data_IF_131235579465
#
_entry.id   IF_131235579465
#
_cell.length_a   1.000
_cell.length_b   1.000
_cell.length_c   1.000
_cell.angle_alpha   90.00
_cell.angle_beta   90.00
_cell.angle_gamma   90.00
#
_symmetry.space_group_name_H-M   'P 1'
#
loop_
_entity.id
_entity.type
_entity.pdbx_description
1 polymer ?
#
# COMPACT_ATOMS: atom_id res chain seq x y z
N UNK A 1 -0.96 21.34 2.03
CA UNK A 1 -2.45 21.76 1.21
C UNK A 1 -3.32 21.19 2.82
N UNK A 2 -3.64 20.24 3.68
CA UNK A 2 -4.38 20.28 4.02
C UNK A 2 -4.41 21.23 5.30
N UNK A 3 -3.43 21.96 5.51
CA UNK A 3 -3.81 22.67 6.26
C UNK A 3 -3.89 24.56 5.91
N UNK A 4 -3.94 24.40 4.36
CA UNK A 4 -4.48 25.77 3.61
C UNK A 4 -5.93 25.21 3.58
N UNK A 5 -6.57 24.18 3.36
CA UNK A 5 -7.97 24.02 3.07
C UNK A 5 -8.72 23.96 4.16
N UNK A 6 -7.83 23.44 5.86
CA UNK A 6 -8.70 23.89 6.79
C UNK A 6 -9.01 25.49 6.87
N UNK A 7 -8.20 25.92 6.57
CA UNK A 7 -8.19 27.56 7.11
C UNK A 7 -8.96 28.44 5.97
N UNK A 8 -9.55 27.54 4.87
CA UNK A 8 -10.46 28.44 4.02
C UNK A 8 -11.64 28.25 3.78
N UNK A 9 -11.98 26.78 4.69
CA UNK A 9 -13.14 25.90 4.43
C UNK A 9 -13.82 26.66 5.80
N UNK A 10 -14.32 27.56 5.79
CA UNK A 10 -15.67 27.93 6.60
C UNK A 10 -17.01 27.04 6.57
N UNK A 11 -17.09 25.95 5.84
CA UNK A 11 -18.52 25.16 6.36
C UNK A 11 -17.88 23.97 6.27
N UNK A 12 -18.59 23.44 7.46
CA UNK A 12 -18.37 22.14 8.05
C UNK A 12 -18.91 21.09 7.22
N UNK A 13 -19.63 21.03 6.09
CA UNK A 13 -19.73 19.92 5.19
C UNK A 13 -18.73 20.09 4.52
N UNK A 14 -17.71 20.63 3.93
CA UNK A 14 -16.49 20.36 3.25
C UNK A 14 -15.50 19.42 3.75
N UNK A 15 -15.18 19.51 5.03
CA UNK A 15 -14.14 18.97 5.95
C UNK A 15 -14.21 17.77 6.15
N UNK A 16 -15.64 17.31 6.65
CA UNK A 16 -16.05 16.02 6.65
C UNK A 16 -15.82 15.27 5.39
N UNK A 17 -15.88 15.56 4.22
CA UNK A 17 -16.09 15.00 2.75
C UNK A 17 -14.50 15.39 2.18
N UNK A 18 -13.70 15.81 2.62
CA UNK A 18 -11.93 16.01 2.48
C UNK A 18 -11.51 15.02 3.18
N UNK A 19 -12.02 14.90 4.93
CA UNK A 19 -11.38 13.51 5.57
C UNK A 19 -11.58 12.69 4.98
N UNK A 20 -12.70 11.98 4.27
CA UNK A 20 -13.56 10.94 4.50
C UNK A 20 -12.73 10.25 3.05
N UNK A 21 -12.46 11.33 2.40
CA UNK A 21 -11.79 11.05 0.64
C UNK A 21 -9.96 10.78 0.87
N UNK A 22 -9.36 11.41 1.88
CA UNK A 22 -8.30 11.34 2.28
C UNK A 22 -8.06 10.24 3.25
N UNK A 23 -8.87 9.71 4.37
CA UNK A 23 -8.39 8.84 5.42
C UNK A 23 -9.21 7.42 4.95
N UNK A 24 -10.07 7.96 4.16
CA UNK A 24 -11.02 6.47 4.05
C UNK A 24 -12.64 6.99 4.57
N UNK A 25 -14.02 6.74 4.20
CA UNK A 25 -14.65 6.72 5.44
C UNK A 25 -14.60 6.24 6.66
N UNK A 26 -14.59 6.30 7.60
CA UNK A 26 -14.57 6.48 9.49
C UNK A 26 -15.80 5.27 9.11
N UNK A 27 -16.31 4.75 8.30
CA UNK A 27 -17.19 3.48 8.30
C UNK A 27 -16.47 2.06 7.71
N UNK A 28 -15.67 1.64 8.38
CA UNK A 28 -15.08 0.71 8.33
C UNK A 28 -15.99 -0.22 8.41
N UNK A 29 -16.93 0.12 9.33
CA UNK A 29 -18.16 -0.68 10.13
C UNK A 29 -19.34 -0.24 9.17
N UNK A 30 -19.11 0.22 8.05
CA UNK A 30 -20.31 0.17 6.46
C UNK A 30 -20.40 -0.80 5.55
N UNK A 31 -18.86 -1.13 5.36
CA UNK A 31 -18.59 -2.13 4.70
C UNK A 31 -19.50 -2.97 4.04
N UNK A 32 -20.04 -2.59 2.98
CA UNK A 32 -21.22 -4.24 2.29
C UNK A 32 -19.77 -5.76 2.36
N UNK A 33 -21.20 -6.67 2.69
CA UNK A 33 -20.21 -8.17 2.37
C UNK A 33 -19.70 -8.20 0.97
N UNK A 34 -20.36 -7.71 0.26
CA UNK A 34 -19.86 -7.80 -1.16
C UNK A 34 -18.56 -7.09 -1.23
N UNK A 35 -18.55 -5.98 -1.07
CA UNK A 35 -17.10 -5.52 -1.09
C UNK A 35 -15.93 -6.07 -0.68
N UNK A 36 -16.30 -6.79 0.40
CA UNK A 36 -15.34 -7.53 1.40
C UNK A 36 -14.84 -8.71 0.30
N UNK A 37 -16.28 -9.52 -0.05
CA UNK A 37 -15.90 -10.22 -0.87
C UNK A 37 -14.75 -10.21 -2.30
N UNK A 38 -15.35 -8.98 -2.97
CA UNK A 38 -14.84 -8.72 -3.91
C UNK A 38 -12.96 -8.63 -4.00
N UNK A 39 -12.87 -7.63 -2.33
CA UNK A 39 -11.40 -7.54 -2.05
C UNK A 39 -10.87 -8.71 -1.47
N UNK A 40 -11.22 -9.84 -0.77
CA UNK A 40 -10.59 -10.76 -0.87
C UNK A 40 -10.46 -11.92 -2.26
N UNK A 41 -11.30 -12.09 -3.11
CA UNK A 41 -10.86 -12.61 -4.37
C UNK A 41 -9.90 -11.78 -5.42
N UNK A 42 -10.24 -10.20 -5.39
CA UNK A 42 -8.70 -9.55 -6.01
C UNK A 42 -7.59 -9.96 -5.41
N UNK A 43 -7.39 -9.87 -3.80
CA UNK A 43 -5.60 -9.98 -3.05
C UNK A 43 -5.69 -11.21 -3.42
N UNK A 44 -6.72 -12.76 -3.63
CA UNK A 44 -5.93 -13.54 -4.13
C UNK A 44 -5.47 -13.61 -5.34
N UNK A 45 -6.69 -13.17 -6.19
CA UNK A 45 -5.85 -13.06 -7.29
C UNK A 45 -4.58 -12.54 -7.55
N UNK A 46 -4.50 -11.78 -7.00
CA UNK A 46 -3.27 -10.99 -7.45
C UNK A 46 -2.00 -11.67 -6.44
N UNK A 47 -1.92 -12.08 -5.90
CA UNK A 47 -1.08 -12.93 -5.01
C UNK A 47 -0.74 -14.41 -5.98
N UNK A 48 -2.14 -14.88 -6.55
CA UNK A 48 -1.59 -16.31 -7.30
C UNK A 48 -0.78 -15.96 -8.73
N UNK A 49 -1.01 -14.47 -9.56
CA UNK A 49 -1.06 -13.97 -10.11
C UNK A 49 0.96 -13.74 -10.24
N UNK A 50 1.09 -13.27 -8.54
CA UNK A 50 2.52 -12.85 -8.66
C UNK A 50 3.33 -14.00 -8.14
N UNK A 51 2.73 -15.15 -7.64
CA UNK A 51 3.26 -16.66 -6.88
C UNK A 51 3.96 -17.10 -8.76
N UNK A 52 2.94 -16.92 -9.68
CA UNK A 52 2.73 -17.59 -10.62
C UNK A 52 4.06 -17.20 -12.02
N UNK A 53 4.05 -15.39 -11.82
CA UNK A 53 4.71 -14.90 -12.70
C UNK A 53 5.92 -14.53 -12.14
N UNK A 54 6.30 -14.93 -10.80
CA UNK A 54 7.20 -14.31 -10.08
C UNK A 54 8.73 -14.08 -10.74
N UNK A 55 9.38 -15.88 -11.59
CA UNK A 55 10.52 -15.14 -12.20
C UNK A 55 10.54 -14.61 -13.26
N UNK A 56 9.61 -13.88 -14.33
CA UNK A 56 9.54 -13.39 -14.84
C UNK A 56 9.08 -12.48 -14.73
N UNK A 57 8.08 -11.73 -13.84
CA UNK A 57 7.93 -10.08 -12.85
C UNK A 57 9.53 -9.64 -12.67
N UNK A 58 10.50 -10.18 -11.80
CA UNK A 58 11.73 -9.92 -11.52
C UNK A 58 12.72 -10.31 -12.73
N UNK A 59 12.96 -10.69 -14.00
CA UNK A 59 13.20 -10.55 -15.27
C UNK A 59 13.06 -9.46 -15.89
N UNK A 60 12.06 -9.15 -15.91
CA UNK A 60 11.36 -7.71 -16.58
C UNK A 60 12.13 -6.61 -15.75
N UNK A 61 11.43 -6.84 -14.25
CA UNK A 61 11.78 -5.51 -13.46
C UNK A 61 13.55 -5.19 -13.26
N UNK A 62 14.47 -6.20 -13.46
CA UNK A 62 15.81 -5.88 -13.56
C UNK A 62 16.56 -5.52 -14.52
N UNK A 63 16.23 -6.09 -15.51
CA UNK A 63 16.84 -6.42 -16.66
C UNK A 63 15.91 -6.36 -18.26
N UNK A 64 14.99 -5.59 -18.07
CA UNK A 64 14.06 -5.33 -19.65
C UNK A 64 14.70 -5.29 -20.72
N UNK A 65 16.47 -4.98 -21.02
CA UNK A 65 16.95 -4.92 -22.37
C UNK A 65 17.63 -6.61 -22.98
N UNK A 66 18.11 -7.19 -21.75
CA UNK A 66 18.06 -8.40 -21.92
C UNK A 66 16.86 -9.37 -22.25
N UNK A 67 15.58 -9.03 -21.83
CA UNK A 67 14.74 -9.83 -21.97
C UNK A 67 14.55 -9.40 -22.78
N UNK A 68 13.98 -8.23 -23.53
CA UNK A 68 14.33 -7.84 -24.91
C UNK A 68 14.56 -8.97 -25.89
N UNK A 69 16.08 -8.37 -26.11
CA UNK A 69 17.23 -9.65 -26.36
C UNK A 69 16.60 -10.54 -26.83
N UNK A 70 15.88 -11.55 -26.07
CA UNK A 70 16.26 -12.79 -25.68
C UNK A 70 14.71 -13.42 -26.54
N UNK A 71 13.83 -12.16 -27.00
CA UNK A 71 12.74 -12.27 -27.81
C UNK A 71 11.13 -12.53 -27.00
N UNK A 72 11.23 -12.25 -25.61
CA UNK A 72 10.15 -12.18 -25.03
C UNK A 72 9.72 -10.97 -25.34
N UNK A 73 8.00 -10.87 -24.94
CA UNK A 73 7.49 -9.35 -25.47
C UNK A 73 7.05 -9.23 -23.69
N UNK A 74 8.53 -8.06 -23.57
CA UNK A 74 8.60 -7.29 -22.12
C UNK A 74 7.36 -6.01 -22.15
N UNK A 75 7.37 -5.93 -22.75
CA UNK A 75 6.00 -4.91 -23.18
C UNK A 75 4.50 -4.90 -22.97
N UNK A 76 4.38 -7.03 -23.06
CA UNK A 76 3.15 -7.13 -22.55
C UNK A 76 2.90 -7.07 -21.07
N UNK A 77 4.32 -7.92 -20.31
CA UNK A 77 4.56 -8.39 -18.82
C UNK A 77 4.30 -6.92 -18.54
N UNK A 78 5.34 -5.49 -18.79
CA UNK A 78 4.59 -4.47 -18.06
C UNK A 78 3.61 -3.72 -18.28
N UNK A 79 2.48 -4.00 -19.36
CA UNK A 79 1.09 -3.75 -19.35
C UNK A 79 0.29 -4.22 -18.46
N UNK A 80 0.36 -5.76 -18.11
CA UNK A 80 -0.14 -6.36 -17.20
C UNK A 80 0.08 -6.13 -15.73
N UNK A 81 1.72 -5.73 -15.37
CA UNK A 81 1.73 -5.35 -14.07
C UNK A 81 1.49 -3.72 -13.71
N UNK A 82 1.25 -3.30 -14.98
CA UNK A 82 0.57 -1.73 -14.83
C UNK A 82 -0.64 -1.90 -14.59
N UNK A 83 -1.49 -2.76 -15.30
CA UNK A 83 -2.85 -2.52 -15.21
C UNK A 83 -3.39 -3.32 -13.95
N UNK A 84 -2.56 -4.75 -13.31
CA UNK A 84 -3.02 -5.12 -12.35
C UNK A 84 -2.55 -3.93 -11.01
N UNK A 85 -1.32 -3.21 -10.93
CA UNK A 85 -1.49 -2.06 -9.78
C UNK A 85 -2.35 -1.49 -9.84
N UNK A 86 -2.65 -0.84 -11.04
CA UNK A 86 -3.96 0.57 -11.15
C UNK A 86 -5.09 -0.02 -10.72
N UNK A 87 -5.32 -1.44 -10.61
CA UNK A 87 -6.92 -1.47 -10.46
C UNK A 87 -7.01 -2.33 -9.09
N UNK A 88 -5.63 -2.54 -8.68
CA UNK A 88 -5.50 -2.75 -7.18
C UNK A 88 -5.56 -0.98 -6.08
N UNK A 89 -4.45 -0.04 -7.05
CA UNK A 89 -4.48 0.97 -6.12
C UNK A 89 -5.96 2.04 -6.05
N UNK A 90 -6.64 1.87 -7.43
CA UNK A 90 -8.29 2.44 -7.25
C UNK A 90 -8.95 1.86 -6.42
N UNK A 91 -8.95 0.05 -6.21
CA UNK A 91 -9.97 -0.28 -5.38
C UNK A 91 -9.73 0.03 -4.22
N UNK A 92 -8.39 0.17 -3.20
CA UNK A 92 -7.57 0.20 -2.29
C UNK A 92 -8.05 1.37 -1.82
N UNK A 93 -7.41 2.66 -2.80
CA UNK A 93 -8.21 4.07 -2.36
C UNK A 93 -10.15 4.19 -2.32
N UNK A 94 -10.78 3.58 -2.73
CA UNK A 94 -12.38 3.68 -2.35
C UNK A 94 -12.57 3.30 -1.25
N UNK A 95 -11.93 2.20 -0.57
CA UNK A 95 -12.21 1.38 0.74
C UNK A 95 -11.23 2.24 1.70
N UNK A 96 -10.43 2.67 1.90
CA UNK A 96 -9.20 2.69 2.88
C UNK A 96 -8.81 4.28 2.76
N UNK A 97 -8.83 5.25 1.48
CA UNK A 97 -8.83 6.34 1.16
C UNK A 97 -7.11 6.49 0.78
N UNK A 98 -6.65 7.34 -0.02
CA UNK A 98 -5.38 7.42 -0.58
C UNK A 98 -4.16 8.07 0.13
N UNK A 99 -4.62 8.28 0.66
CA UNK A 99 -3.42 8.61 2.12
C UNK A 99 -3.24 7.92 2.84
N UNK A 100 -3.74 6.48 3.06
CA UNK A 100 -3.37 5.26 3.51
C UNK A 100 -2.95 4.01 2.79
N UNK A 101 -3.45 4.36 1.45
CA UNK A 101 -2.89 3.17 0.61
C UNK A 101 -1.64 4.08 -0.01
N UNK A 102 -1.08 5.22 -0.04
CA UNK A 102 -0.08 5.45 -0.39
C UNK A 102 1.38 5.23 0.62
N UNK A 103 0.69 5.38 2.16
CA UNK A 103 1.58 5.28 3.05
C UNK A 103 1.84 3.48 3.22
N UNK A 104 0.71 2.87 3.12
CA UNK A 104 1.25 1.34 3.25
C UNK A 104 1.80 0.61 1.74
N UNK A 105 1.81 1.20 1.01
CA UNK A 105 2.33 1.12 -0.43
C UNK A 105 4.35 1.38 0.21
N UNK A 106 4.23 2.76 0.69
CA UNK A 106 5.97 3.12 0.56
C UNK A 106 6.49 2.53 1.25
N UNK A 107 6.00 3.04 2.36
CA UNK A 107 6.93 2.58 4.15
C UNK A 107 7.23 1.42 4.13
N UNK A 108 6.48 0.78 3.69
CA UNK A 108 7.42 -1.02 4.12
C UNK A 108 7.66 -1.63 2.85
N UNK A 109 7.51 -0.71 1.61
CA UNK A 109 8.87 -0.90 0.54
C UNK A 109 9.92 -0.54 0.80
N UNK A 110 10.20 0.88 1.29
CA UNK A 110 11.32 1.42 1.23
C UNK A 110 12.11 0.92 2.49
N UNK A 111 11.31 0.62 3.77
CA UNK A 111 12.05 -0.31 5.00
C UNK A 111 12.64 -1.59 4.88
N UNK A 112 12.06 -2.48 4.06
CA UNK A 112 11.91 -3.51 3.16
C UNK A 112 13.65 -3.69 2.66
N UNK A 113 13.59 -2.44 1.18
CA UNK A 113 14.68 -2.22 0.44
C UNK A 113 16.30 -1.85 1.85
N UNK A 114 16.25 -0.77 2.63
CA UNK A 114 17.35 -0.67 3.62
C UNK A 114 17.64 -1.79 4.34
N UNK A 115 17.01 -3.23 4.45
CA UNK A 115 17.93 -4.27 5.26
C UNK A 115 17.96 -4.82 4.67
N UNK A 116 17.14 -5.49 3.45
CA UNK A 116 17.40 -6.58 2.82
C UNK A 116 18.02 -6.54 1.15
N UNK A 117 18.99 -7.34 0.64
CA UNK A 117 20.06 -7.25 -0.21
C UNK A 117 19.17 -8.11 -1.23
N UNK A 118 18.21 -9.21 -0.91
CA UNK A 118 17.41 -9.84 -1.90
C UNK A 118 16.42 -9.26 -2.13
N UNK A 119 15.78 -9.70 -3.79
CA UNK A 119 14.45 -9.29 -3.92
C UNK A 119 13.78 -10.14 -3.33
N UNK A 120 13.86 -11.52 -3.20
CA UNK A 120 12.19 -12.31 -2.73
C UNK A 120 12.35 -11.55 -1.29
N UNK A 121 13.49 -11.13 -0.60
CA UNK A 121 13.52 -10.88 0.93
C UNK A 121 12.81 -9.20 1.19
N UNK A 122 13.16 -8.58 0.23
CA UNK A 122 12.18 -7.57 -0.01
C UNK A 122 10.55 -7.33 -0.21
N UNK A 123 10.51 -8.57 -0.68
CA UNK A 123 9.02 -8.59 -1.13
C UNK A 123 8.39 -9.58 -0.13
N UNK A 124 8.87 -10.09 1.14
CA UNK A 124 8.44 -11.05 1.96
C UNK A 124 8.77 -10.04 3.44
N UNK A 125 9.81 -9.21 3.24
CA UNK A 125 9.59 -8.56 4.36
C UNK A 125 8.86 -7.54 3.99
N UNK A 126 8.52 -6.45 3.18
CA UNK A 126 7.69 -5.71 2.87
C UNK A 126 6.09 -5.95 3.15
N UNK A 127 6.01 -7.44 3.17
CA UNK A 127 4.35 -8.00 3.06
C UNK A 127 4.22 -8.23 4.39
N UNK A 128 5.58 -8.75 5.25
CA UNK A 128 4.83 -8.81 6.36
C UNK A 128 5.01 -6.91 7.59
N UNK A 129 5.71 -6.07 7.02
CA UNK A 129 5.74 -5.06 7.30
C UNK A 129 4.76 -4.14 7.49
N UNK A 130 4.07 -4.56 6.64
CA UNK A 130 2.79 -3.72 5.96
C UNK A 130 1.42 -4.38 6.81
N UNK A 131 1.48 -5.89 6.58
CA UNK A 131 0.46 -6.73 8.01
C UNK A 131 0.72 -6.63 8.91
N UNK A 132 1.69 -6.02 9.92
CA UNK A 132 2.07 -5.92 11.18
C UNK A 132 1.73 -4.25 11.37
N UNK A 133 2.32 -3.54 10.52
CA UNK A 133 1.58 -2.01 10.47
C UNK A 133 0.80 -1.98 10.63
N UNK A 134 -0.24 -2.18 9.60
CA UNK A 134 -1.75 -2.21 9.40
C UNK A 134 -2.34 -3.33 11.26
N UNK A 135 -1.97 -3.57 11.36
CA UNK A 135 -2.87 -4.75 12.94
C UNK A 135 -2.11 -4.04 13.68
N UNK A 136 -1.40 -3.65 13.94
CA UNK A 136 -1.08 -2.79 15.06
C UNK A 136 -2.05 -1.21 15.19
N UNK A 137 -1.58 -0.67 13.73
CA UNK A 137 -2.44 0.47 13.47
C UNK A 137 -3.79 0.87 14.01
N UNK A 138 -4.51 -0.16 13.09
CA UNK A 138 -6.33 -0.69 13.77
C UNK A 138 -6.47 -0.86 15.34
N UNK A 139 -5.59 -1.65 15.98
CA UNK A 139 -5.73 -1.74 17.36
C UNK A 139 -5.80 -0.81 18.33
N UNK A 140 -4.21 0.53 18.19
CA UNK A 140 -4.18 1.58 18.38
C UNK A 140 -5.24 3.01 18.20
N UNK A 141 -6.01 2.68 16.61
CA UNK A 141 -7.20 3.43 16.65
C UNK A 141 -8.07 3.12 17.81
N UNK A 142 -8.42 2.06 17.60
CA UNK A 142 -9.47 1.52 18.61
C UNK A 142 -9.25 1.79 20.51
N UNK A 143 -8.05 1.82 20.97
CA UNK A 143 -7.58 2.06 22.13
C UNK A 143 -8.00 3.83 22.08
N UNK A 144 -7.32 4.44 21.19
CA UNK A 144 -6.89 6.12 21.08
C UNK A 144 -8.47 6.60 20.38
N UNK A 145 -9.79 6.08 20.00
CA UNK A 145 -10.26 6.94 19.39
C UNK A 145 -9.80 7.62 18.08
N UNK A 146 -8.94 7.52 17.52
CA UNK A 146 -8.15 8.20 16.66
C UNK A 146 -8.84 7.46 15.23
N UNK A 147 -8.74 8.64 14.36
CA UNK A 147 -9.19 7.93 12.66
C UNK A 147 -8.22 6.65 12.35
N UNK A 148 -8.40 5.84 12.19
CA UNK A 148 -8.21 4.67 11.81
C UNK A 148 -6.94 5.14 10.83
N UNK A 149 -7.35 5.56 9.65
CA UNK A 149 -6.02 5.96 8.43
C UNK A 149 -5.07 6.29 8.92
N UNK A 150 -4.99 7.56 9.82
CA UNK A 150 -3.99 8.37 10.31
C UNK A 150 -3.09 7.81 11.68
N UNK A 151 -3.69 6.48 11.85
CA UNK A 151 -2.58 5.92 12.89
C UNK A 151 -1.86 5.16 12.02
N UNK A 152 -2.40 4.53 11.04
CA UNK A 152 -1.87 3.51 10.62
C UNK A 152 -0.80 3.83 9.68
N UNK A 153 -1.19 5.44 9.46
CA UNK A 153 0.29 6.13 8.75
C UNK A 153 1.65 6.24 9.77
N UNK A 154 0.86 7.03 10.44
CA UNK A 154 1.90 7.22 12.23
C UNK A 154 2.81 6.43 12.41
N UNK A 155 1.88 4.79 12.02
CA UNK A 155 2.45 3.25 12.83
C UNK A 155 3.64 3.04 11.69
N UNK A 156 3.21 3.24 10.75
CA UNK A 156 3.76 2.70 9.21
C UNK A 156 5.37 4.02 9.44
N UNK A 157 5.23 5.33 9.50
CA UNK A 157 6.17 6.01 9.55
C UNK A 157 7.07 5.69 11.02
N UNK A 158 6.34 4.98 12.00
CA UNK A 158 7.55 4.62 13.11
C UNK A 158 8.54 3.66 12.82
N UNK A 159 8.01 2.25 12.36
CA UNK A 159 8.32 1.36 11.60
C UNK A 159 9.64 1.73 10.58
N UNK A 160 9.22 2.73 9.90
CA UNK A 160 10.01 2.91 8.86
C UNK A 160 11.38 3.49 9.32
N UNK A 161 11.27 4.49 10.16
CA UNK A 161 12.28 5.44 11.02
C UNK A 161 13.29 4.22 11.98
N UNK A 162 12.51 3.58 12.75
CA UNK A 162 13.01 2.42 13.73
C UNK A 162 14.30 1.32 12.52
N UNK A 163 13.67 0.63 10.93
CA UNK A 163 14.67 0.30 10.18
C UNK A 163 15.65 1.22 9.75
N UNK A 164 15.24 2.40 9.48
CA UNK A 164 16.49 3.10 9.18
C UNK A 164 17.35 3.06 10.32
N UNK A 165 17.24 3.43 11.25
CA UNK A 165 18.37 3.79 12.20
C UNK A 165 18.96 2.35 12.61
N UNK A 166 18.26 1.17 12.32
CA UNK A 166 18.55 -0.40 11.96
C UNK A 166 19.87 -0.53 11.28
N UNK A 167 19.45 0.05 9.39
CA UNK A 167 20.03 0.00 8.50
C UNK A 167 21.29 0.71 8.92
N UNK A 168 21.66 1.63 9.48
CA UNK A 168 22.77 2.70 9.88
C UNK A 168 23.62 1.92 10.94
N UNK A 169 23.51 0.83 11.75
CA UNK A 169 24.27 0.35 12.70
C UNK A 169 24.85 -1.23 12.03
N UNK A 170 24.17 -1.21 10.92
CA UNK A 170 24.39 -2.80 10.04
C UNK A 170 25.51 -2.25 8.97
#
# INVERSE_FOLDING_TARGET
>A
GYLVMNIFSTSANVSGDVCSTLFGSTTILTLTHFEVIVCIVMSLLVVLFYVLFYNRIFAVTFDEEFMKATGKKVELYNLIIAVLTAVIVVLAMNLVGSLLITALLIFPALSAMKIMNSFKGVVIYSAILSVIGAFVGIILSILFSTPVGATVVFINIMIFIINWIISIFK
#
